data_IF_736809208561
#
_entry.id   IF_736809208561
#
_cell.length_a   1.000
_cell.length_b   1.000
_cell.length_c   1.000
_cell.angle_alpha   90.00
_cell.angle_beta   90.00
_cell.angle_gamma   90.00
#
_symmetry.space_group_name_H-M   'P 1'
#
loop_
_entity.id
_entity.type
_entity.pdbx_description
1 polymer ?
#
# COMPACT_ATOMS: atom_id res chain seq x y z
N UNK A 1 -9.29 -5.90 5.29
CA UNK A 1 -8.39 -4.72 3.90
C UNK A 1 -7.55 -5.45 2.97
N UNK A 2 -7.80 -4.78 2.25
CA UNK A 2 -6.93 -5.07 1.01
C UNK A 2 -5.67 -4.15 0.51
N UNK A 3 -4.78 -4.52 -0.39
CA UNK A 3 -3.56 -3.53 -0.85
C UNK A 3 -3.97 -3.42 -2.31
N UNK A 4 -4.43 -2.13 -3.10
CA UNK A 4 -4.62 -1.85 -4.08
C UNK A 4 -2.79 -0.81 -4.58
N UNK A 5 -2.03 -1.46 -5.40
CA UNK A 5 -1.17 -1.35 -6.04
C UNK A 5 -1.00 0.23 -6.74
N UNK A 6 0.19 1.11 -6.19
CA UNK A 6 0.08 2.61 -6.76
C UNK A 6 0.98 2.62 -8.21
N UNK A 7 0.56 3.47 -9.01
CA UNK A 7 1.01 3.33 -10.41
C UNK A 7 1.36 4.74 -10.96
N UNK A 8 2.38 4.46 -11.80
CA UNK A 8 3.38 6.19 -12.53
C UNK A 8 3.11 7.00 -11.48
N UNK A 9 2.75 8.35 -11.72
CA UNK A 9 3.12 9.22 -11.19
C UNK A 9 2.79 9.37 -9.37
N UNK A 10 2.05 8.87 -9.01
CA UNK A 10 2.55 8.79 -7.09
C UNK A 10 3.33 8.04 -6.59
N UNK A 11 3.64 6.65 -7.73
CA UNK A 11 4.73 5.80 -7.05
C UNK A 11 6.15 6.52 -7.12
N UNK A 12 6.23 7.53 -8.27
CA UNK A 12 7.53 8.55 -8.05
C UNK A 12 7.44 9.32 -7.12
N UNK A 13 6.07 10.00 -6.81
CA UNK A 13 6.26 10.71 -5.67
C UNK A 13 6.45 10.42 -4.24
N UNK A 14 6.01 9.26 -3.47
CA UNK A 14 6.17 8.37 -2.90
C UNK A 14 8.03 8.21 -2.56
N UNK A 15 8.23 7.50 -3.89
CA UNK A 15 9.75 7.23 -3.80
C UNK A 15 10.68 8.66 -3.49
N UNK A 16 9.97 9.70 -3.78
CA UNK A 16 10.70 10.61 -3.82
C UNK A 16 10.93 11.20 -2.38
N UNK A 17 9.16 11.22 -1.67
CA UNK A 17 9.59 11.89 0.00
C UNK A 17 9.75 10.81 1.25
N UNK A 18 9.95 9.58 0.67
CA UNK A 18 10.55 8.24 1.62
C UNK A 18 11.62 7.40 0.70
N UNK A 19 12.53 7.87 0.22
CA UNK A 19 13.62 7.52 -0.91
C UNK A 19 14.12 6.39 -0.28
N UNK A 20 14.10 6.05 1.20
CA UNK A 20 14.69 4.60 1.91
C UNK A 20 13.92 3.23 1.47
N UNK A 21 12.71 3.69 0.66
CA UNK A 21 11.71 2.52 0.71
C UNK A 21 12.23 1.61 -0.23
N UNK A 22 12.63 0.35 -0.47
CA UNK A 22 13.34 -0.24 -2.04
C UNK A 22 12.13 -0.83 -2.76
N UNK A 23 10.90 -1.35 -1.86
CA UNK A 23 9.83 -2.32 -2.55
C UNK A 23 8.74 -1.56 -3.52
N UNK A 24 7.55 -2.12 -3.86
CA UNK A 24 6.21 -1.57 -4.26
C UNK A 24 5.57 -0.95 -3.36
N UNK A 25 5.03 0.27 -3.74
CA UNK A 25 4.03 1.01 -3.13
C UNK A 25 2.94 0.72 -3.70
N UNK A 26 2.10 0.47 -2.38
CA UNK A 26 0.69 0.34 -1.73
C UNK A 26 -0.17 0.55 -1.28
N UNK A 27 -1.61 1.41 -1.59
CA UNK A 27 -2.48 2.39 -1.15
C UNK A 27 -3.21 1.16 -0.10
N UNK A 28 -3.53 1.36 0.74
CA UNK A 28 -4.55 0.64 1.90
C UNK A 28 -6.00 1.21 1.95
N UNK A 29 -6.72 -0.16 1.59
CA UNK A 29 -8.05 -0.27 1.17
C UNK A 29 -9.20 -1.01 2.14
N UNK A 30 -9.97 0.05 2.55
CA UNK A 30 -11.25 -0.85 3.09
C UNK A 30 -11.88 -2.10 2.29
N UNK A 31 -12.42 -2.57 3.07
CA UNK A 31 -13.06 -4.15 2.51
C UNK A 31 -14.27 -3.46 1.20
N UNK A 32 -14.65 -2.49 1.54
CA UNK A 32 -15.60 -2.01 0.71
C UNK A 32 -15.15 -1.34 -0.52
N UNK A 33 -14.17 -1.03 -1.01
CA UNK A 33 -13.34 -0.38 -2.14
C UNK A 33 -13.11 0.75 -2.07
N UNK A 34 -13.18 1.77 -0.51
CA UNK A 34 -12.67 3.25 -0.11
C UNK A 34 -11.76 2.98 -0.09
N UNK A 35 -10.76 4.15 -0.29
CA UNK A 35 -9.52 4.78 0.53
C UNK A 35 -9.34 4.76 2.04
N UNK A 36 -8.22 3.62 2.88
CA UNK A 36 -8.41 4.16 4.21
C UNK A 36 -7.74 5.35 4.47
N UNK A 37 -8.23 5.89 5.12
CA UNK A 37 -7.44 7.28 5.55
C UNK A 37 -7.26 7.48 6.58
N UNK A 38 -6.53 8.37 7.31
CA UNK A 38 -6.00 8.93 8.82
C UNK A 38 -7.12 9.91 9.01
N UNK A 39 -7.00 10.36 10.53
CA UNK A 39 -8.35 10.85 11.03
C UNK A 39 -7.85 12.43 10.35
N UNK A 40 -7.26 12.83 9.50
CA UNK A 40 -7.10 14.30 9.32
C UNK A 40 -7.45 14.02 7.40
N UNK A 41 -7.96 12.55 7.02
CA UNK A 41 -8.06 12.66 6.22
C UNK A 41 -7.25 12.20 4.51
N UNK A 42 -6.37 11.85 4.98
CA UNK A 42 -4.80 11.83 4.16
C UNK A 42 -4.73 10.23 3.94
N UNK A 43 -5.04 9.85 2.52
CA UNK A 43 -4.95 8.14 1.84
C UNK A 43 -3.36 7.13 2.74
N UNK A 44 -3.87 6.32 3.34
CA UNK A 44 -2.77 5.85 3.87
C UNK A 44 -2.24 4.31 2.96
N UNK A 45 -0.51 4.51 2.86
CA UNK A 45 0.09 3.82 2.12
C UNK A 45 1.32 2.82 3.13
N UNK A 46 1.65 2.03 2.36
CA UNK A 46 2.70 0.95 2.75
C UNK A 46 3.52 0.97 1.46
N UNK A 47 5.07 0.22 1.62
CA UNK A 47 5.56 -0.46 0.91
C UNK A 47 6.06 -1.37 1.23
N UNK A 48 6.24 -1.74 0.82
CA UNK A 48 6.46 -3.50 1.08
C UNK A 48 7.51 -4.28 -0.21
N UNK A 49 8.28 -5.28 0.12
CA UNK A 49 9.52 -5.86 -0.74
C UNK A 49 8.53 -6.99 -1.29
N UNK A 50 8.63 -8.24 -1.92
CA UNK A 50 7.99 -9.12 -2.63
C UNK A 50 7.59 -9.98 -0.85
N UNK A 51 9.17 -10.47 0.00
CA UNK A 51 8.68 -11.06 0.65
C UNK A 51 7.75 -10.91 1.61
N UNK A 52 7.97 -9.49 2.39
CA UNK A 52 7.22 -9.16 2.99
C UNK A 52 5.94 -9.01 2.98
N UNK A 53 5.54 -8.52 1.49
CA UNK A 53 4.32 -8.96 1.35
C UNK A 53 3.12 -9.94 1.07
N UNK A 54 4.27 -11.44 1.05
CA UNK A 54 4.01 -12.37 1.12
C UNK A 54 3.51 -13.11 2.57
N UNK A 55 4.57 -12.91 3.52
CA UNK A 55 3.84 -13.12 4.82
C UNK A 55 2.79 -12.28 5.03
N UNK A 56 2.89 -11.14 4.66
CA UNK A 56 1.40 -10.41 5.54
C UNK A 56 0.19 -10.51 4.77
N UNK A 57 0.23 -11.11 3.71
CA UNK A 57 -0.92 -12.31 3.08
C UNK A 57 -1.02 -13.30 3.87
N UNK A 58 0.06 -14.32 4.04
CA UNK A 58 -0.22 -14.95 5.00
C UNK A 58 -0.68 -15.01 6.40
N UNK A 59 -0.06 -13.96 7.07
CA UNK A 59 -0.95 -14.35 8.57
C UNK A 59 -2.11 -13.32 8.39
N UNK A 60 -3.07 -12.74 7.20
CA UNK A 60 -3.96 -12.55 6.94
C UNK A 60 -3.94 -10.69 7.52
N UNK A 61 -2.74 -10.45 7.14
CA UNK A 61 -2.89 -8.81 7.62
C UNK A 61 -3.31 -8.07 6.63
N UNK A 62 -3.54 -8.45 4.97
CA UNK A 62 -4.56 -7.99 4.29
C UNK A 62 -4.99 -9.20 3.59
N UNK A 63 -6.31 -8.80 2.73
CA UNK A 63 -7.21 -10.16 2.37
C UNK A 63 -6.29 -10.20 1.04
N UNK A 64 -6.38 -9.47 -0.10
CA UNK A 64 -5.74 -9.54 -1.47
C UNK A 64 -5.15 -7.95 -1.86
N UNK A 65 -4.20 -8.66 -3.14
CA UNK A 65 -3.82 -7.48 -3.99
C UNK A 65 -4.31 -7.06 -5.10
N UNK A 66 -4.99 -5.91 -5.44
CA UNK A 66 -5.47 -5.60 -6.75
C UNK A 66 -4.29 -4.69 -7.11
N UNK A 67 -4.22 -4.64 -8.80
CA UNK A 67 -3.23 -3.75 -9.45
C UNK A 67 -3.88 -2.58 -9.88
#
# INVERSE_FOLDING_TARGET
MYLKKVNGLEQKQLHIIMPFCSGVWYQKMNEDGTAKQNERGSKLYTCMIESELKLALENKEFTKVEN
#
